data_IF_395024901871
#
_entry.id   IF_395024901871
#
_cell.length_a   1.000
_cell.length_b   1.000
_cell.length_c   1.000
_cell.angle_alpha   90.00
_cell.angle_beta   90.00
_cell.angle_gamma   90.00
#
_symmetry.space_group_name_H-M   'P 1'
#
loop_
_entity.id
_entity.type
_entity.pdbx_description
1 polymer ?
#
# COMPACT_ATOMS: atom_id res chain seq x y z
N UNK A 1 -20.45 12.17 -18.69
CA UNK A 1 -21.21 10.85 -17.04
C UNK A 1 -19.64 11.17 -16.36
N UNK A 2 -20.38 12.47 -15.21
CA UNK A 2 -19.58 12.90 -14.06
C UNK A 2 -20.10 11.52 -12.74
N UNK A 3 -19.11 11.09 -12.61
CA UNK A 3 -18.76 10.39 -11.84
C UNK A 3 -18.53 11.19 -9.89
N UNK A 4 -19.82 10.94 -9.13
CA UNK A 4 -19.46 11.53 -7.79
C UNK A 4 -18.24 11.33 -6.86
N UNK A 5 -18.29 12.05 -6.05
CA UNK A 5 -16.95 12.39 -5.14
C UNK A 5 -17.18 10.96 -4.88
N UNK A 6 -17.95 10.26 -4.52
CA UNK A 6 -17.73 8.85 -3.35
C UNK A 6 -17.66 7.76 -4.25
N UNK A 7 -18.12 8.06 -5.64
CA UNK A 7 -17.38 7.04 -6.64
C UNK A 7 -15.94 7.17 -6.69
N UNK A 8 -15.18 8.56 -7.65
CA UNK A 8 -13.98 8.27 -7.59
C UNK A 8 -13.43 8.05 -6.02
N UNK A 9 -13.91 7.95 -5.12
CA UNK A 9 -13.01 7.75 -3.77
C UNK A 9 -13.17 6.69 -3.63
N UNK A 10 -14.41 5.77 -3.88
CA UNK A 10 -14.26 4.45 -4.07
C UNK A 10 -13.15 3.64 -5.18
N UNK A 11 -13.14 4.32 -5.76
CA UNK A 11 -11.90 3.85 -6.95
C UNK A 11 -10.48 3.71 -6.88
N UNK A 12 -9.96 4.85 -5.86
CA UNK A 12 -8.88 5.40 -5.67
C UNK A 12 -8.47 4.87 -3.72
N UNK A 13 -8.53 3.55 -3.69
CA UNK A 13 -7.89 2.99 -2.79
C UNK A 13 -6.59 2.56 -3.20
N UNK A 14 -5.73 3.71 -2.53
CA UNK A 14 -4.14 3.29 -2.40
C UNK A 14 -3.81 3.31 -1.05
N UNK A 15 -2.90 2.34 -0.64
CA UNK A 15 -2.34 2.06 0.33
C UNK A 15 -1.06 2.38 0.11
N UNK A 16 -0.39 3.29 0.94
CA UNK A 16 1.04 3.46 1.12
C UNK A 16 1.69 2.68 1.91
N UNK A 17 2.66 2.42 1.53
CA UNK A 17 3.59 1.69 2.21
C UNK A 17 5.01 2.25 2.83
N UNK A 18 5.52 3.71 2.56
CA UNK A 18 5.99 4.70 2.94
C UNK A 18 6.72 4.72 3.83
N UNK A 19 6.06 4.38 4.90
CA UNK A 19 6.88 3.83 6.19
C UNK A 19 7.82 2.97 6.03
N UNK A 20 7.38 1.97 5.47
CA UNK A 20 8.19 0.52 5.61
C UNK A 20 9.75 1.01 4.59
N UNK A 21 9.07 1.56 3.24
CA UNK A 21 10.30 1.71 2.60
C UNK A 21 11.29 3.06 3.23
N UNK A 22 10.68 3.82 3.86
CA UNK A 22 11.60 5.02 4.35
C UNK A 22 12.79 3.97 5.77
N UNK A 23 11.77 3.09 6.86
CA UNK A 23 12.25 2.33 7.38
C UNK A 23 13.51 1.51 6.62
N UNK A 24 13.43 0.90 5.90
CA UNK A 24 14.50 0.07 5.39
C UNK A 24 15.85 0.67 4.64
N UNK A 25 14.97 2.07 4.35
CA UNK A 25 16.36 2.47 3.92
C UNK A 25 17.09 3.46 5.01
N UNK A 26 17.04 3.70 6.32
CA UNK A 26 17.88 3.71 7.26
C UNK A 26 17.25 5.37 8.01
N UNK A 27 16.44 6.03 6.74
CA UNK A 27 15.95 7.33 7.12
C UNK A 27 15.16 7.35 8.33
N UNK A 28 15.00 8.75 8.99
CA UNK A 28 14.02 9.29 9.38
C UNK A 28 12.84 10.03 8.96
N UNK A 29 11.96 10.35 10.01
CA UNK A 29 10.62 11.32 9.18
C UNK A 29 11.09 12.25 9.11
N UNK A 30 12.39 13.43 9.56
CA UNK A 30 12.79 14.46 9.31
C UNK A 30 13.75 14.52 8.80
N UNK A 31 14.59 13.18 8.58
CA UNK A 31 15.71 13.32 7.03
C UNK A 31 15.11 13.41 6.21
N UNK A 32 13.48 12.13 6.03
CA UNK A 32 12.77 12.60 4.81
C UNK A 32 12.22 14.20 4.63
N UNK A 33 11.74 14.41 5.06
CA UNK A 33 11.19 15.76 5.06
C UNK A 33 11.98 16.73 4.82
N UNK A 34 13.45 16.73 5.16
CA UNK A 34 14.24 17.98 4.94
C UNK A 34 15.18 17.83 3.26
N UNK A 35 15.14 16.28 2.95
CA UNK A 35 15.35 15.54 1.24
C UNK A 35 14.45 16.04 0.50
N UNK A 36 13.02 16.04 1.14
CA UNK A 36 11.17 16.18 -0.16
C UNK A 36 11.04 17.45 0.18
N UNK A 37 11.86 18.79 1.06
CA UNK A 37 10.45 19.77 1.73
C UNK A 37 9.25 19.81 1.92
N UNK A 38 8.79 18.44 2.53
CA UNK A 38 7.41 18.36 2.96
C UNK A 38 7.54 18.44 4.20
N UNK A 39 6.08 18.51 5.15
CA UNK A 39 6.26 19.13 6.30
C UNK A 39 5.95 17.28 7.22
N UNK A 40 6.87 17.37 8.43
CA UNK A 40 6.90 15.86 9.22
C UNK A 40 5.53 15.90 9.08
N UNK A 41 4.54 16.48 9.60
CA UNK A 41 3.34 16.04 9.68
C UNK A 41 2.40 15.67 8.36
N UNK A 42 2.63 16.37 7.81
CA UNK A 42 2.21 15.59 5.82
C UNK A 42 2.84 14.16 6.03
N UNK A 43 4.00 13.87 5.66
CA UNK A 43 4.87 12.63 5.50
C UNK A 43 3.95 11.51 6.90
N UNK A 44 4.11 11.89 8.02
CA UNK A 44 3.34 10.57 9.26
C UNK A 44 2.10 11.11 8.45
N UNK A 45 1.04 11.71 7.98
CA UNK A 45 -0.32 11.48 7.75
C UNK A 45 -0.23 10.49 6.18
N UNK A 46 0.72 10.71 5.30
CA UNK A 46 0.81 9.66 4.30
C UNK A 46 1.47 8.29 4.58
N UNK A 47 2.04 8.15 5.83
CA UNK A 47 2.64 6.98 6.28
C UNK A 47 1.52 5.97 7.38
N UNK A 48 0.67 6.86 7.40
CA UNK A 48 -0.52 6.98 8.13
C UNK A 48 -1.50 6.29 7.89
N UNK A 49 -1.52 6.56 5.82
CA UNK A 49 -2.79 6.50 5.10
C UNK A 49 -4.34 6.93 5.76
N UNK A 50 -3.55 8.30 6.65
CA UNK A 50 -4.72 9.40 6.59
C UNK A 50 -5.11 10.73 5.52
N UNK A 51 -4.17 10.37 4.54
CA UNK A 51 -4.12 11.41 3.44
C UNK A 51 -4.08 9.95 2.59
N UNK A 52 -5.31 9.88 1.48
CA UNK A 52 -5.28 9.17 -0.21
C UNK A 52 -5.20 9.98 -1.00
N UNK A 53 -4.84 11.21 -1.10
CA UNK A 53 -4.83 12.04 -2.37
C UNK A 53 -3.59 13.27 -2.72
N UNK A 54 -2.33 12.41 -2.55
CA UNK A 54 -1.39 13.26 -2.68
C UNK A 54 -1.34 13.33 -4.55
N UNK A 55 -0.56 13.97 -4.92
CA UNK A 55 -0.01 14.17 -6.40
C UNK A 55 0.71 13.34 -7.13
N UNK A 56 0.80 12.94 -8.03
CA UNK A 56 1.80 12.69 -8.45
C UNK A 56 3.52 13.08 -8.50
N UNK A 57 3.20 14.22 -8.16
CA UNK A 57 5.13 15.17 -8.17
C UNK A 57 5.26 15.01 -6.57
N UNK A 58 4.11 15.05 -5.43
CA UNK A 58 4.25 14.91 -4.36
C UNK A 58 5.12 13.24 -4.27
N UNK A 59 4.85 12.40 -4.84
CA UNK A 59 4.66 10.89 -4.65
C UNK A 59 6.28 10.50 -5.79
N UNK A 60 6.37 11.35 -6.69
CA UNK A 60 8.00 11.56 -7.01
C UNK A 60 9.19 11.72 -6.70
N UNK A 61 8.42 12.94 -5.72
CA UNK A 61 9.95 13.86 -4.96
C UNK A 61 10.07 12.64 -3.86
N UNK A 62 9.03 12.19 -2.99
CA UNK A 62 9.53 10.82 -2.05
C UNK A 62 9.96 9.83 -2.49
N UNK A 63 9.67 9.20 -4.12
CA UNK A 63 10.33 8.20 -4.52
C UNK A 63 11.93 8.37 -5.20
N UNK A 64 12.27 9.83 -5.53
CA UNK A 64 13.34 10.38 -5.33
C UNK A 64 14.40 10.21 -4.69
N UNK A 65 13.94 10.77 -2.85
CA UNK A 65 14.30 10.95 -1.84
C UNK A 65 14.78 9.47 -1.16
N UNK A 66 13.79 8.16 -1.44
CA UNK A 66 13.91 6.87 -1.49
C UNK A 66 14.77 6.44 -1.99
N UNK A 67 15.35 7.18 -3.18
CA UNK A 67 15.67 5.98 -4.31
C UNK A 67 15.12 4.72 -4.25
N UNK A 68 13.76 4.70 -5.05
CA UNK A 68 12.66 3.65 -5.33
C UNK A 68 12.34 4.42 -6.78
N UNK A 69 11.30 3.39 -6.99
CA UNK A 69 10.59 3.49 -8.01
C UNK A 69 9.10 4.49 -7.28
N UNK A 70 7.93 5.05 -7.94
CA UNK A 70 6.90 5.86 -7.55
C UNK A 70 6.16 4.54 -7.72
N UNK A 71 6.12 3.33 -8.29
CA UNK A 71 4.64 2.04 -8.07
C UNK A 71 5.75 1.16 -6.24
N UNK A 72 6.69 1.26 -6.64
CA UNK A 72 6.96 0.85 -4.61
C UNK A 72 6.57 1.72 -3.60
N UNK A 73 5.85 2.97 -3.57
CA UNK A 73 5.11 3.06 -2.56
C UNK A 73 4.19 3.13 -2.07
N UNK A 74 3.18 2.66 -3.11
CA UNK A 74 1.40 2.13 -2.37
C UNK A 74 1.15 0.92 -3.59
N UNK A 75 0.65 0.35 -3.06
CA UNK A 75 -0.82 -0.68 -3.12
C UNK A 75 -2.04 -0.19 -3.80
N UNK A 76 -2.66 -0.38 -5.22
CA UNK A 76 -3.84 -0.03 -5.43
C UNK A 76 -4.48 -1.61 -5.63
N UNK A 77 -5.99 -1.14 -5.95
CA UNK A 77 -7.13 -2.02 -5.63
C UNK A 77 -6.20 -3.63 -6.85
N UNK A 78 -5.93 -2.89 -8.15
CA UNK A 78 -4.90 -3.76 -9.55
C UNK A 78 -4.24 -4.91 -8.42
N UNK A 79 -3.62 -4.70 -7.74
CA UNK A 79 -2.01 -5.55 -7.55
C UNK A 79 -3.17 -6.15 -6.53
N UNK A 80 -3.92 -5.94 -5.85
CA UNK A 80 -4.70 -7.03 -4.85
C UNK A 80 -6.09 -7.81 -5.93
N UNK A 81 -6.10 -7.38 -6.87
CA UNK A 81 -7.48 -8.55 -7.62
C UNK A 81 -6.31 -9.20 -8.73
N UNK A 82 -4.83 -8.87 -8.86
CA UNK A 82 -4.12 -9.80 -9.48
C UNK A 82 -4.01 -10.75 -8.53
N UNK A 83 -3.45 -10.75 -7.66
CA UNK A 83 -3.04 -11.53 -6.35
C UNK A 83 -4.74 -12.76 -6.03
N UNK A 84 -5.55 -12.11 -6.37
CA UNK A 84 -6.89 -13.06 -6.38
C UNK A 84 -7.18 -14.05 -7.51
N UNK A 85 -6.97 -13.31 -8.33
CA UNK A 85 -6.68 -13.81 -9.72
C UNK A 85 -5.97 -15.11 -9.93
N UNK A 86 -4.50 -15.20 -9.41
CA UNK A 86 -3.71 -16.19 -9.30
C UNK A 86 -4.16 -17.04 -8.12
N UNK A 87 -4.88 -16.44 -7.15
CA UNK A 87 -5.08 -17.59 -6.10
C UNK A 87 -6.86 -18.53 -6.58
N UNK A 88 -7.22 -17.81 -7.55
CA UNK A 88 -8.50 -18.63 -8.38
C UNK A 88 -7.96 -19.86 -9.42
N UNK A 89 -6.95 -18.63 -10.38
CA UNK A 89 -6.59 -20.03 -10.84
C UNK A 89 -6.02 -21.13 -10.04
N UNK A 90 -5.56 -21.17 -9.36
CA UNK A 90 -4.89 -22.65 -8.55
C UNK A 90 -6.12 -23.23 -7.74
N UNK A 91 -7.10 -22.54 -6.95
CA UNK A 91 -8.34 -22.75 -6.75
C UNK A 91 -9.29 -23.49 -7.85
N UNK A 92 -9.01 -23.40 -8.80
CA UNK A 92 -9.44 -24.42 -10.18
C UNK A 92 -8.88 -25.48 -10.18
N UNK A 93 -7.34 -25.28 -10.44
CA UNK A 93 -6.51 -26.40 -10.91
C UNK A 93 -6.62 -27.91 -9.46
N UNK A 94 -6.44 -26.88 -8.36
CA UNK A 94 -6.42 -28.11 -7.32
C UNK A 94 -7.26 -28.36 -6.33
N UNK A 95 -8.70 -27.53 -6.39
CA UNK A 95 -9.97 -27.52 -5.77
C UNK A 95 -9.34 -26.44 -4.18
N UNK A 96 -10.87 -25.96 -3.92
CA UNK A 96 -10.39 -25.02 -2.66
C UNK A 96 -9.98 -25.88 -1.05
N UNK A 97 -10.09 -26.67 -1.38
CA UNK A 97 -9.37 -27.55 0.01
C UNK A 97 -8.36 -28.56 -0.10
N UNK A 98 -7.73 -28.07 -1.09
CA UNK A 98 -6.22 -29.23 -1.49
C UNK A 98 -5.27 -28.21 -0.07
N UNK A 99 -4.66 -29.14 -0.24
CA UNK A 99 -3.35 -28.64 0.90
C UNK A 99 -2.35 -27.78 0.29
N UNK A 100 -2.16 -27.59 -1.21
CA UNK A 100 -1.78 -26.62 -2.12
C UNK A 100 -2.26 -25.03 -2.04
N UNK A 101 -3.53 -25.06 -1.94
CA UNK A 101 -4.49 -23.71 -1.82
C UNK A 101 -4.89 -23.41 -0.44
N UNK A 102 -4.73 -24.21 0.43
CA UNK A 102 -4.75 -23.77 1.82
C UNK A 102 -3.47 -23.27 2.61
N UNK A 103 -2.24 -23.75 1.74
CA UNK A 103 -0.78 -23.26 1.89
C UNK A 103 -0.80 -21.54 1.39
N UNK A 104 -1.11 -21.76 0.41
CA UNK A 104 -1.15 -20.05 -0.47
C UNK A 104 -2.18 -19.41 0.20
N UNK A 105 -3.78 -19.65 0.16
CA UNK A 105 -4.53 -18.96 1.60
C UNK A 105 -3.95 -18.47 2.36
N UNK A 106 -2.91 -19.53 3.13
CA UNK A 106 -2.38 -18.74 4.75
C UNK A 106 -1.44 -17.64 4.35
N UNK A 107 -0.81 -17.86 3.50
CA UNK A 107 0.42 -16.61 3.44
C UNK A 107 -0.12 -15.22 2.57
N UNK A 108 -1.41 -15.86 1.58
CA UNK A 108 -1.80 -14.39 1.48
C UNK A 108 -2.88 -13.91 2.20
N UNK A 109 -3.13 -14.44 3.50
CA UNK A 109 -3.85 -14.06 4.72
C UNK A 109 -2.76 -13.27 5.25
N UNK A 110 -1.94 -13.99 5.84
CA UNK A 110 -0.59 -13.34 6.72
C UNK A 110 -0.06 -11.57 5.86
N UNK A 111 0.28 -11.88 4.51
CA UNK A 111 0.63 -11.26 3.92
C UNK A 111 -0.13 -9.81 3.82
N UNK A 112 -1.45 -9.74 3.36
CA UNK A 112 -2.47 -9.41 3.72
C UNK A 112 -2.28 -8.50 5.15
N UNK A 113 -2.80 -9.25 5.61
CA UNK A 113 -2.88 -8.86 7.68
C UNK A 113 -1.59 -7.95 8.12
N UNK A 114 -0.31 -8.29 7.49
CA UNK A 114 1.04 -7.44 7.20
C UNK A 114 1.05 -5.84 6.99
N UNK A 115 0.59 -6.09 5.64
CA UNK A 115 0.08 -5.04 4.75
C UNK A 115 -0.58 -3.86 5.25
N UNK A 116 -1.98 -4.37 6.04
CA UNK A 116 -3.27 -3.68 6.28
C UNK A 116 -3.88 -3.74 7.22
N UNK A 117 -3.14 -4.53 8.24
CA UNK A 117 -3.47 -4.10 9.77
C UNK A 117 -3.22 -2.79 9.86
N UNK A 118 -5.30 -2.23 10.42
CA UNK A 118 -5.06 -0.86 11.26
C UNK A 118 -4.31 -0.93 12.48
N UNK A 119 -3.61 -0.41 13.01
CA UNK A 119 -3.31 -0.47 14.15
C UNK A 119 -4.04 -0.12 15.24
N UNK A 120 -4.53 -0.53 15.81
CA UNK A 120 -5.11 -0.56 17.22
C UNK A 120 -5.18 0.75 17.54
N UNK A 121 -5.55 1.61 17.85
CA UNK A 121 -5.90 2.65 18.56
C UNK A 121 -5.59 2.58 20.04
N UNK A 122 -4.42 2.28 20.50
CA UNK A 122 -4.70 1.94 22.00
C UNK A 122 -5.16 2.94 23.00
N UNK A 123 -6.12 3.03 23.45
CA UNK A 123 -6.85 3.57 24.11
C UNK A 123 -6.07 4.30 25.57
#
# INVERSE_FOLDING_TARGET
>A
MCMSKKEVFSIMMYVFVIKQVRKNKGISVNQLSKKTKLSPAYIKDLEGNRKYNPTMKTLGIIADALSVNVKDLFYTKLDIDELKEELDARIEMHGIHSPEVLEVSRVIDLLMNLIFKPRELKK
#
